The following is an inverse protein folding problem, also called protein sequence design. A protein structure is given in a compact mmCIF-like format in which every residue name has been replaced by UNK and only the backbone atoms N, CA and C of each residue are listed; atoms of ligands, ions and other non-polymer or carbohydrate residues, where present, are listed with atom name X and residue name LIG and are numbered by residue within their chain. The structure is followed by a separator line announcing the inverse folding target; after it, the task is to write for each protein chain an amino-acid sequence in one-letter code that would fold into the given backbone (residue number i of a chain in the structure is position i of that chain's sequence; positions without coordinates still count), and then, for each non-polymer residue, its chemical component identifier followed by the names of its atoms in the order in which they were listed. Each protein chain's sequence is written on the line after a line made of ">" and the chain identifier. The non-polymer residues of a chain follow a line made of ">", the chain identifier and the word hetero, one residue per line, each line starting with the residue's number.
data_IF_369502166729
#
_entry.id   IF_369502166729
#
_cell.length_a   1.000
_cell.length_b   1.000
_cell.length_c   1.000
_cell.angle_alpha   90.00
_cell.angle_beta   90.00
_cell.angle_gamma   90.00
#
_symmetry.space_group_name_H-M   'P 1'
#
loop_
_entity.id
_entity.type
_entity.pdbx_description
1 polymer ?
#
# COMPACT_ATOMS: atom_id res chain seq x y z
N UNK A 1 -4.05 -27.07 -5.76
CA UNK A 1 -4.50 -26.70 -3.97
C UNK A 1 -5.26 -25.72 -4.12
N UNK A 2 -5.80 -25.13 -3.02
CA UNK A 2 -7.05 -24.12 -3.23
C UNK A 2 -6.00 -23.33 -1.84
N UNK A 3 -5.73 -22.14 -1.97
CA UNK A 3 -6.00 -20.96 -0.84
C UNK A 3 -7.14 -20.07 -0.40
N UNK A 4 -7.72 -20.47 0.84
CA UNK A 4 -9.16 -19.78 1.33
C UNK A 4 -9.88 -19.80 0.49
N UNK A 5 -10.22 -21.07 -0.08
CA UNK A 5 -10.94 -21.48 -0.67
C UNK A 5 -11.06 -21.16 -2.18
N UNK A 6 -10.06 -20.42 -2.75
CA UNK A 6 -9.39 -19.80 -4.23
C UNK A 6 -8.66 -20.82 -4.69
N UNK A 7 -8.38 -20.41 -6.09
CA UNK A 7 -7.36 -21.47 -6.56
C UNK A 7 -7.00 -20.81 -8.49
N UNK A 8 -5.99 -20.22 -8.68
CA UNK A 8 -5.90 -19.98 -9.75
C UNK A 8 -4.69 -21.36 -11.25
N UNK A 9 -5.37 -22.17 -10.09
CA UNK A 9 -4.54 -23.57 -11.09
C UNK A 9 -4.89 -24.57 -11.28
N UNK A 10 -6.51 -24.89 -10.52
CA UNK A 10 -7.72 -25.68 -11.46
C UNK A 10 -8.68 -25.26 -12.05
N UNK A 11 -8.70 -24.02 -12.79
CA UNK A 11 -9.43 -23.75 -13.24
C UNK A 11 -10.53 -22.97 -13.25
N UNK A 12 -11.42 -23.11 -12.18
CA UNK A 12 -12.50 -22.44 -11.40
C UNK A 12 -12.65 -21.16 -11.92
N UNK A 13 -11.33 -20.41 -11.76
CA UNK A 13 -11.61 -18.57 -12.26
C UNK A 13 -10.84 -18.21 -13.64
N UNK A 14 -10.57 -17.63 -14.42
CA UNK A 14 -9.95 -17.03 -15.58
C UNK A 14 -8.96 -15.81 -15.02
N UNK A 15 -9.19 -15.27 -13.91
CA UNK A 15 -8.67 -14.21 -13.62
C UNK A 15 -8.39 -13.97 -11.74
N UNK A 16 -7.52 -13.19 -11.22
CA UNK A 16 -7.78 -13.15 -9.70
C UNK A 16 -7.49 -11.45 -9.89
N UNK A 17 -8.37 -10.14 -9.04
CA UNK A 17 -7.64 -9.14 -9.23
C UNK A 17 -7.94 -8.47 -7.84
N UNK A 18 -6.59 -7.91 -7.48
CA UNK A 18 -6.13 -7.34 -6.17
C UNK A 18 -6.24 -6.11 -6.35
N UNK A 19 -6.57 -5.09 -5.15
CA UNK A 19 -6.50 -3.76 -4.79
C UNK A 19 -5.17 -3.07 -5.24
N UNK A 20 -4.73 -2.47 -6.42
CA UNK A 20 -3.23 -2.32 -6.19
C UNK A 20 -2.88 -0.58 -5.85
N UNK A 21 -4.11 0.20 -5.80
CA UNK A 21 -4.06 1.57 -5.45
C UNK A 21 -5.31 2.18 -4.89
N UNK A 22 -5.22 3.32 -4.03
CA UNK A 22 -6.27 3.57 -2.96
C UNK A 22 -7.75 4.44 -4.03
N UNK A 23 -7.18 4.85 -5.27
CA UNK A 23 -8.71 5.08 -5.95
C UNK A 23 -9.63 3.23 -5.87
N UNK A 24 -9.04 2.04 -6.11
CA UNK A 24 -9.80 1.36 -6.24
C UNK A 24 -9.32 0.24 -7.53
N UNK A 25 -8.37 0.76 -8.39
CA UNK A 25 -7.50 0.51 -9.54
C UNK A 25 -6.73 -1.04 -9.07
N UNK A 26 -6.92 -2.08 -9.94
CA UNK A 26 -6.48 -3.49 -9.79
C UNK A 26 -5.32 -4.02 -10.05
N UNK A 27 -4.99 -4.85 -9.95
CA UNK A 27 -3.76 -5.18 -10.24
C UNK A 27 -3.89 -6.67 -10.48
N UNK A 28 -4.32 -7.43 -12.11
CA UNK A 28 -4.93 -8.88 -12.34
C UNK A 28 -3.62 -9.73 -12.18
N UNK A 29 -4.05 -10.89 -11.72
CA UNK A 29 -3.58 -11.80 -11.71
C UNK A 29 -4.45 -12.88 -12.92
N UNK A 30 -3.79 -13.49 -14.09
CA UNK A 30 -4.45 -14.19 -14.98
C UNK A 30 -4.27 -15.45 -14.86
N UNK A 31 -5.36 -16.63 -14.71
CA UNK A 31 -5.37 -17.79 -14.00
C UNK A 31 -4.46 -18.71 -15.22
N UNK A 32 -4.04 -19.51 -14.64
CA UNK A 32 -2.72 -19.87 -15.25
C UNK A 32 -3.08 -21.99 -15.23
N UNK A 33 -4.47 -22.83 -15.47
CA UNK A 33 -4.67 -24.23 -15.20
C UNK A 33 -3.61 -24.61 -15.44
N UNK A 34 -3.63 -25.26 -14.43
CA UNK A 34 -2.40 -26.87 -14.30
C UNK A 34 -3.33 -27.90 -13.98
N UNK A 35 -4.86 -28.15 -14.84
CA UNK A 35 -5.09 -29.60 -14.80
C UNK A 35 -4.85 -30.23 -15.79
N UNK A 36 -4.93 -31.54 -15.89
CA UNK A 36 -4.83 -32.14 -16.84
C UNK A 36 -5.37 -31.85 -18.55
N UNK A 37 -6.47 -31.52 -18.31
CA UNK A 37 -7.05 -31.08 -19.35
C UNK A 37 -6.38 -29.53 -20.01
N UNK A 38 -6.06 -28.50 -18.71
CA UNK A 38 -5.32 -27.30 -19.03
C UNK A 38 -3.93 -27.69 -19.52
N UNK A 39 -3.30 -28.86 -19.63
CA UNK A 39 -2.17 -29.20 -20.01
C UNK A 39 -2.44 -29.85 -21.50
N UNK A 40 -3.27 -30.23 -21.79
CA UNK A 40 -3.61 -31.00 -23.10
C UNK A 40 -3.52 -32.43 -23.05
N UNK A 41 -3.54 -32.95 -21.56
CA UNK A 41 -3.62 -34.07 -21.02
C UNK A 41 -5.01 -34.30 -21.09
N UNK A 42 -5.55 -35.92 -21.39
CA UNK A 42 -6.52 -36.25 -20.93
C UNK A 42 -6.35 -37.60 -20.38
N UNK A 43 -7.46 -37.53 -18.67
CA UNK A 43 -7.42 -38.46 -18.03
C UNK A 43 -7.61 -40.26 -18.69
N UNK A 44 -7.64 -40.25 -19.99
CA UNK A 44 -7.42 -41.67 -20.78
C UNK A 44 -6.49 -42.04 -21.61
N UNK A 45 -5.42 -41.23 -21.45
CA UNK A 45 -4.37 -41.38 -21.92
C UNK A 45 -3.19 -42.25 -21.75
N UNK A 46 -4.10 -43.90 -22.35
CA UNK A 46 -3.30 -45.24 -22.66
C UNK A 46 -2.42 -44.91 -23.47
N UNK A 47 -1.34 -45.93 -23.50
CA UNK A 47 -0.64 -46.32 -24.76
C UNK A 47 -0.27 -47.76 -24.57
N UNK A 48 -1.23 -48.47 -26.12
CA UNK A 48 -1.18 -49.96 -26.21
C UNK A 48 -0.25 -50.47 -27.11
N UNK A 49 0.40 -49.64 -28.11
CA UNK A 49 1.44 -49.88 -28.93
C UNK A 49 2.62 -49.29 -28.33
N UNK A 50 3.91 -49.86 -28.88
CA UNK A 50 5.40 -48.94 -29.42
C UNK A 50 4.80 -47.77 -29.74
N UNK A 51 4.19 -47.29 -30.84
CA UNK A 51 4.20 -46.30 -31.67
C UNK A 51 3.20 -45.06 -30.80
N UNK A 52 2.37 -45.81 -30.13
CA UNK A 52 1.67 -45.00 -29.44
C UNK A 52 2.44 -44.27 -28.15
N UNK A 53 3.03 -45.40 -27.26
CA UNK A 53 4.09 -45.11 -26.29
C UNK A 53 5.34 -43.82 -27.05
N UNK A 54 5.84 -44.06 -28.02
CA UNK A 54 6.34 -42.73 -28.48
C UNK A 54 5.89 -41.73 -28.80
N UNK A 55 4.73 -41.24 -29.63
CA UNK A 55 3.55 -40.37 -29.50
C UNK A 55 3.22 -39.53 -28.19
N UNK A 56 3.18 -40.46 -27.05
CA UNK A 56 2.77 -39.80 -25.87
C UNK A 56 3.96 -39.46 -24.84
N UNK A 57 5.30 -39.28 -25.44
CA UNK A 57 6.35 -39.18 -24.97
C UNK A 57 6.17 -37.81 -25.59
N UNK A 58 5.85 -37.26 -26.89
CA UNK A 58 6.29 -36.11 -27.12
C UNK A 58 4.85 -34.92 -26.60
N UNK A 59 3.79 -36.22 -26.04
CA UNK A 59 3.03 -35.36 -25.51
C UNK A 59 2.78 -35.03 -24.24
N UNK A 60 3.87 -35.32 -23.57
CA UNK A 60 4.10 -35.30 -22.42
C UNK A 60 4.83 -34.06 -22.27
N UNK A 61 6.44 -34.04 -22.93
CA UNK A 61 7.34 -33.20 -23.03
C UNK A 61 6.39 -31.59 -23.81
N UNK A 62 5.69 -31.81 -24.23
CA UNK A 62 4.81 -30.46 -24.32
C UNK A 62 3.89 -30.17 -23.40
N UNK A 63 2.96 -31.06 -22.35
CA UNK A 63 2.56 -30.76 -21.62
C UNK A 63 4.00 -29.91 -20.21
N UNK A 64 4.56 -31.19 -20.20
CA UNK A 64 5.97 -30.21 -19.41
C UNK A 64 6.23 -28.50 -19.85
N UNK A 65 6.49 -28.45 -21.18
CA UNK A 65 6.79 -27.13 -21.35
C UNK A 65 5.93 -26.33 -21.35
N UNK A 66 4.51 -26.39 -21.28
CA UNK A 66 3.68 -25.26 -21.21
C UNK A 66 3.27 -25.30 -19.71
N UNK A 67 3.48 -26.11 -19.18
CA UNK A 67 3.27 -26.01 -17.18
C UNK A 67 4.21 -25.32 -16.63
N UNK A 68 5.58 -25.82 -17.21
CA UNK A 68 6.61 -24.63 -16.94
C UNK A 68 6.69 -23.04 -17.48
N UNK A 69 6.04 -22.34 -18.53
CA UNK A 69 5.64 -21.50 -19.09
C UNK A 69 4.82 -20.83 -18.41
N UNK A 70 3.38 -21.78 -17.96
CA UNK A 70 2.35 -21.35 -17.18
C UNK A 70 3.10 -20.69 -15.61
N UNK A 71 3.93 -21.92 -15.36
CA UNK A 71 4.35 -21.72 -13.57
C UNK A 71 5.06 -20.21 -13.65
N UNK A 72 6.05 -19.93 -15.18
CA UNK A 72 6.65 -19.08 -15.07
C UNK A 72 6.10 -17.83 -15.10
N UNK A 73 4.83 -17.68 -15.51
CA UNK A 73 4.36 -16.66 -15.61
C UNK A 73 3.52 -16.37 -14.39
N UNK A 74 3.26 -17.41 -13.87
CA UNK A 74 2.62 -16.67 -12.31
C UNK A 74 4.11 -16.21 -10.76
N UNK A 75 4.80 -16.94 -10.94
CA UNK A 75 6.42 -16.34 -10.97
C UNK A 75 6.27 -15.09 -11.10
N UNK A 76 6.52 -14.79 -12.02
CA UNK A 76 6.67 -13.26 -12.64
C UNK A 76 5.60 -12.34 -12.20
N UNK A 77 4.33 -12.80 -12.19
CA UNK A 77 3.01 -12.23 -11.44
C UNK A 77 3.34 -12.22 -9.88
N UNK A 78 3.89 -12.90 -9.18
CA UNK A 78 3.96 -13.13 -8.01
C UNK A 78 5.28 -11.76 -7.84
N UNK A 79 6.63 -12.39 -8.30
CA UNK A 79 7.57 -11.12 -8.03
C UNK A 79 6.65 -9.51 -8.37
N UNK A 80 6.14 -9.14 -9.30
CA UNK A 80 5.64 -8.31 -8.96
C UNK A 80 4.71 -7.81 -8.52
N UNK A 81 3.89 -8.81 -7.52
CA UNK A 81 2.64 -8.33 -6.58
C UNK A 81 3.80 -7.78 -5.35
N UNK A 82 4.72 -8.20 -5.39
CA UNK A 82 5.78 -7.92 -3.78
C UNK A 82 6.35 -6.84 -4.21
N UNK A 83 7.15 -6.55 -5.58
CA UNK A 83 7.38 -4.95 -6.16
C UNK A 83 6.64 -3.95 -5.79
N UNK A 84 5.12 -4.15 -6.12
CA UNK A 84 4.19 -3.23 -5.88
C UNK A 84 4.14 -3.09 -5.05
N UNK A 85 3.91 -4.11 -3.71
CA UNK A 85 3.66 -3.78 -2.17
C UNK A 85 4.59 -3.15 -1.56
N UNK A 86 5.65 -3.46 -1.94
CA UNK A 86 7.15 -2.26 -1.20
C UNK A 86 7.04 -1.57 -2.19
N UNK A 87 6.64 -0.90 -2.98
CA UNK A 87 6.48 0.36 -3.84
C UNK A 87 5.07 1.42 -2.96
N UNK A 88 4.05 0.59 -2.79
CA UNK A 88 2.72 1.55 -1.85
C UNK A 88 3.32 1.23 -0.49
N UNK A 89 4.19 0.90 0.09
CA UNK A 89 4.46 1.15 1.48
C UNK A 89 5.71 2.23 1.23
N UNK A 90 6.61 2.14 0.35
CA UNK A 90 7.37 3.48 0.12
C UNK A 90 6.06 4.60 0.13
N UNK A 91 4.96 4.97 -0.57
CA UNK A 91 4.54 5.46 -1.08
C UNK A 91 4.14 6.59 0.24
N UNK A 92 3.03 5.37 0.92
CA UNK A 92 2.61 5.60 2.03
C UNK A 92 3.56 6.33 3.14
N UNK A 93 4.54 5.75 3.61
CA UNK A 93 5.71 6.52 4.07
C UNK A 93 6.44 7.57 3.78
N UNK A 94 6.36 7.86 1.99
CA UNK A 94 6.47 9.78 1.83
C UNK A 94 5.27 10.65 1.86
N UNK A 95 4.01 10.10 1.34
CA UNK A 95 3.35 10.76 2.36
C UNK A 95 2.50 11.39 3.64
N UNK A 96 2.65 10.35 4.30
CA UNK A 96 2.93 10.55 6.23
C UNK A 96 3.99 11.87 6.10
N UNK A 97 5.21 11.35 5.79
CA UNK A 97 6.53 12.52 6.12
C UNK A 97 5.86 13.80 5.32
N UNK A 98 5.38 13.50 3.96
CA UNK A 98 4.94 14.75 3.52
C UNK A 98 3.85 15.59 3.82
N UNK A 99 2.86 15.24 4.56
CA UNK A 99 1.86 15.37 5.31
C UNK A 99 2.16 16.42 6.53
N UNK A 100 3.24 15.44 7.15
CA UNK A 100 4.01 15.98 8.32
C UNK A 100 5.03 17.46 8.23
N UNK A 101 5.34 17.14 7.35
CA UNK A 101 6.54 18.54 6.63
C UNK A 101 5.56 19.61 6.06
N UNK A 102 4.39 19.50 6.15
CA UNK A 102 3.09 20.67 5.57
C UNK A 102 2.31 21.11 6.81
N UNK A 103 2.41 20.06 7.62
CA UNK A 103 1.42 20.62 8.81
C UNK A 103 2.01 20.77 9.96
N UNK A 104 3.37 20.21 10.16
CA UNK A 104 4.25 19.92 11.10
C UNK A 104 4.55 21.86 11.58
N UNK A 105 4.61 22.10 12.93
CA UNK A 105 4.58 23.63 13.42
C UNK A 105 6.25 23.13 13.86
N UNK A 106 6.85 24.06 13.69
CA UNK A 106 8.19 24.47 14.37
C UNK A 106 7.89 24.90 15.99
N UNK A 107 8.06 23.92 16.71
CA UNK A 107 8.10 24.24 18.06
C UNK A 107 8.99 25.12 18.52
N UNK A 108 10.15 25.53 17.73
CA UNK A 108 11.30 26.44 18.42
C UNK A 108 10.83 28.08 18.28
N UNK A 109 9.72 28.04 17.06
CA UNK A 109 9.61 29.31 16.94
C UNK A 109 7.86 29.55 17.59
N UNK A 110 7.12 28.82 17.83
CA UNK A 110 5.86 28.53 18.56
C UNK A 110 6.65 28.82 19.92
N UNK A 111 7.75 28.21 20.49
CA UNK A 111 7.31 28.61 21.88
C UNK A 111 8.59 30.15 22.11
N UNK A 112 9.68 30.55 21.05
CA UNK A 112 9.89 31.73 21.33
C UNK A 112 8.69 32.70 21.22
N UNK A 113 7.40 32.33 20.59
CA UNK A 113 6.47 33.61 20.12
C UNK A 113 5.48 33.47 21.12
N UNK A 114 5.26 32.41 21.62
CA UNK A 114 4.69 32.11 23.44
C UNK A 114 5.23 32.73 24.55
N UNK A 115 6.43 33.04 24.15
CA UNK A 115 7.28 33.04 25.55
C UNK A 115 7.35 34.63 25.37
N UNK A 116 7.56 35.09 24.36
CA UNK A 116 7.61 36.57 23.95
C UNK A 116 5.89 37.21 24.48
N UNK A 117 4.53 36.31 24.12
CA UNK A 117 3.41 36.67 24.28
C UNK A 117 3.55 36.45 25.79
N UNK A 118 3.81 36.00 26.38
CA UNK A 118 3.25 35.98 27.74
C UNK A 118 4.16 36.77 28.19
N UNK A 119 5.32 37.12 28.68
CA UNK A 119 5.83 38.31 28.78
C UNK A 119 5.14 39.66 28.02
N UNK A 120 4.37 39.91 26.94
CA UNK A 120 3.89 41.03 26.15
C UNK A 120 3.00 41.32 27.44
N UNK A 121 1.96 40.44 27.88
CA UNK A 121 0.81 40.15 28.43
C UNK A 121 1.19 40.65 29.89
N UNK A 122 2.08 40.05 30.81
CA UNK A 122 2.51 41.02 31.60
C UNK A 122 2.63 42.11 31.73
N UNK A 123 3.83 42.18 30.92
CA UNK A 123 3.73 43.98 30.39
C UNK A 123 2.72 44.54 30.54
N UNK A 124 1.32 44.08 29.56
CA UNK A 124 0.56 44.42 29.36
C UNK A 124 -0.78 44.74 30.30
N UNK A 125 -0.91 43.69 31.47
CA UNK A 125 -1.23 43.98 33.11
C UNK A 125 -0.44 44.77 33.77
N UNK A 126 0.58 44.95 33.94
CA UNK A 126 1.16 45.82 34.73
C UNK A 126 1.35 47.50 33.80
N UNK A 127 1.43 47.58 32.82
CA UNK A 127 0.77 49.12 32.12
C UNK A 127 -0.39 49.17 32.12
N UNK A 128 -1.54 48.83 32.74
CA UNK A 128 -3.00 48.57 32.60
C UNK A 128 -3.13 48.75 34.11
N UNK A 129 -2.33 48.51 35.61
CA UNK A 129 -2.49 48.62 36.46
C UNK A 129 -2.24 49.97 36.65
N UNK A 130 -0.78 50.74 36.27
CA UNK A 130 -0.27 52.03 36.25
C UNK A 130 -1.14 52.97 35.58
N UNK A 131 -1.63 52.86 34.41
CA UNK A 131 -2.60 53.47 34.09
C UNK A 131 -3.99 53.85 35.12
N UNK A 132 -4.43 52.36 35.83
CA UNK A 132 -5.72 52.70 36.12
C UNK A 132 -5.13 53.56 37.97
N UNK A 133 -4.13 53.40 38.38
CA UNK A 133 -3.23 54.32 39.70
C UNK A 133 -3.43 55.46 39.08
N UNK A 134 -3.08 55.92 37.68
CA UNK A 134 -2.34 57.24 37.59
C UNK A 134 -3.46 58.00 37.69
N UNK A 135 -5.16 57.47 37.61
CA UNK A 135 -6.10 58.62 37.78
C UNK A 135 -6.28 58.80 38.93
N UNK A 136 -6.16 57.89 39.97
CA UNK A 136 -6.32 58.07 41.58
C UNK A 136 -5.16 59.21 42.06
N UNK A 137 -4.45 59.78 41.37
CA UNK A 137 -3.89 61.02 41.29
C UNK A 137 -4.15 61.98 41.03
N UNK A 138 -4.91 62.30 40.00
CA UNK A 138 -5.94 63.23 39.93
C UNK A 138 -7.10 63.52 41.10
N UNK A 139 -7.59 62.19 40.96
CA UNK A 139 -8.65 62.42 42.26
C UNK A 139 -8.02 63.43 43.36
N UNK A 140 -6.84 63.24 43.95
CA UNK A 140 -6.26 63.48 45.49
C UNK A 140 -6.24 65.31 45.04
N UNK A 141 -5.70 65.77 43.90
CA UNK A 141 -5.41 67.26 43.28
C UNK A 141 -6.95 68.13 43.33
N UNK A 142 -7.84 66.95 43.65
CA UNK A 142 -9.02 68.04 44.12
C UNK A 142 -9.88 67.85 45.12
N UNK A 143 -9.26 67.46 46.73
CA UNK A 143 -9.91 67.11 47.55
C UNK A 143 -9.11 67.47 48.37
#
# INVERSE_FOLDING_TARGET
>A
AKFNGVSIADGSTTKLAFLANADGSQFTVQSKTLSLVGLGLTASSSFSSASAAKSMIATIDSAMGTATKKLASLGTSSTGLDTHLTFVGKLQDSLDAGVGNLVDADLAKESAKLQSLQTKQQLGIQALSIANQSTSSILSLFR
#
